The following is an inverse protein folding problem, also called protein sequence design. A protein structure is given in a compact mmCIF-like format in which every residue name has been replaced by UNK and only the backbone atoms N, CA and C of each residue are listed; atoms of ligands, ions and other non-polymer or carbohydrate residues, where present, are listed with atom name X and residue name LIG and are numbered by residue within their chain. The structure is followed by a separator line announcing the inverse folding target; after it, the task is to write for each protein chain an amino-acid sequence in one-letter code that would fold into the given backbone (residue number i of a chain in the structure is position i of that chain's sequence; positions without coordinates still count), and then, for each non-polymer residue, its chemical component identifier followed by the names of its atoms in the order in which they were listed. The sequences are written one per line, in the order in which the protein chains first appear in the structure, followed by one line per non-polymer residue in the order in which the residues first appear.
data_IF_992013093605
#
_entry.id   IF_992013093605
#
_cell.length_a   1.000
_cell.length_b   1.000
_cell.length_c   1.000
_cell.angle_alpha   90.00
_cell.angle_beta   90.00
_cell.angle_gamma   90.00
#
_symmetry.space_group_name_H-M   'P 1'
#
loop_
_entity.id
_entity.type
_entity.pdbx_description
1 polymer ?
#
# COMPACT_ATOMS: atom_id res chain seq x y z
N UNK A 1 29.71 -5.73 -2.84
CA UNK A 1 29.47 -6.52 -4.37
C UNK A 1 28.16 -6.32 -4.86
N UNK A 2 27.67 -5.32 -4.57
CA UNK A 2 26.11 -4.82 -4.15
C UNK A 2 25.30 -5.43 -5.71
N UNK A 3 23.80 -5.11 -5.48
CA UNK A 3 22.72 -5.31 -6.35
C UNK A 3 22.76 -4.36 -7.47
N UNK A 4 23.76 -3.39 -7.66
CA UNK A 4 23.70 -2.05 -8.35
C UNK A 4 24.65 -2.37 -9.78
N UNK A 5 24.43 -3.71 -9.87
CA UNK A 5 25.46 -4.15 -11.00
C UNK A 5 24.81 -5.23 -11.67
N UNK A 6 23.55 -6.17 -11.08
CA UNK A 6 22.70 -6.82 -11.55
C UNK A 6 21.80 -6.49 -12.38
N UNK A 7 21.79 -6.79 -13.63
CA UNK A 7 20.50 -6.24 -14.64
C UNK A 7 19.02 -6.59 -14.42
N UNK A 8 18.78 -7.66 -13.18
CA UNK A 8 17.33 -7.51 -12.59
C UNK A 8 17.03 -6.79 -11.68
N UNK A 9 17.91 -5.77 -11.34
CA UNK A 9 17.54 -4.92 -10.22
C UNK A 9 17.30 -3.74 -10.92
N UNK A 10 16.57 -2.76 -10.40
CA UNK A 10 16.30 -1.71 -11.02
C UNK A 10 16.19 -0.31 -9.86
N UNK A 11 16.57 0.64 -9.88
CA UNK A 11 16.50 1.43 -8.91
C UNK A 11 14.86 2.55 -9.00
N UNK A 12 14.57 2.66 -8.00
CA UNK A 12 13.21 3.47 -7.32
C UNK A 12 13.35 4.45 -6.49
N UNK A 13 13.21 5.55 -7.21
CA UNK A 13 12.50 7.06 -6.48
C UNK A 13 11.56 7.95 -6.07
N UNK A 14 11.69 8.02 -5.33
CA UNK A 14 9.94 8.75 -4.81
C UNK A 14 10.16 9.58 -3.65
N UNK A 15 9.31 10.47 -3.63
CA UNK A 15 8.93 10.53 -1.84
C UNK A 15 7.54 10.19 -1.03
N UNK A 16 7.75 10.12 -0.04
CA UNK A 16 6.75 8.78 0.40
C UNK A 16 6.32 10.35 2.01
N UNK A 17 5.01 10.11 2.59
CA UNK A 17 5.26 10.72 3.63
C UNK A 17 5.53 10.15 5.18
N UNK A 18 6.09 11.05 5.96
CA UNK A 18 6.80 10.71 7.22
C UNK A 18 6.74 9.69 8.16
N UNK A 19 5.74 9.26 8.13
CA UNK A 19 4.44 8.48 8.36
C UNK A 19 4.69 6.87 8.04
N UNK A 20 4.45 6.92 6.19
CA UNK A 20 5.15 5.64 5.54
C UNK A 20 6.53 5.46 6.17
N UNK A 21 6.77 6.24 5.47
CA UNK A 21 8.29 6.22 6.02
C UNK A 21 9.20 5.66 7.22
N UNK A 22 8.35 6.19 8.56
CA UNK A 22 8.56 5.37 9.61
C UNK A 22 8.09 3.89 9.57
N UNK A 23 6.93 3.28 9.35
CA UNK A 23 6.41 2.51 8.98
C UNK A 23 7.18 1.32 8.43
N UNK A 24 7.64 1.85 7.37
CA UNK A 24 8.19 1.06 6.12
C UNK A 24 10.18 1.11 6.97
N UNK A 25 10.49 1.64 7.68
CA UNK A 25 11.45 1.14 8.32
C UNK A 25 11.71 0.23 9.40
N UNK A 26 10.13 0.48 10.14
CA UNK A 26 10.12 -0.50 11.20
C UNK A 26 10.19 -1.79 10.98
N UNK A 27 9.06 -1.91 9.78
CA UNK A 27 8.90 -3.17 9.11
C UNK A 27 10.19 -3.89 8.75
N UNK A 28 10.80 -3.27 8.01
CA UNK A 28 12.18 -3.63 8.09
C UNK A 28 13.08 -3.92 8.62
N UNK A 29 13.12 -3.47 10.33
CA UNK A 29 13.63 -3.95 11.74
C UNK A 29 12.99 -5.14 11.88
N UNK A 30 12.02 -5.23 12.61
CA UNK A 30 11.18 -6.14 12.74
C UNK A 30 11.44 -7.67 11.88
N UNK A 31 11.60 -7.32 10.78
CA UNK A 31 12.03 -8.66 9.93
C UNK A 31 13.55 -8.84 9.67
N UNK A 32 14.26 -7.96 10.65
CA UNK A 32 15.76 -8.45 10.06
C UNK A 32 15.95 -8.22 8.51
N UNK A 33 15.58 -7.61 7.74
CA UNK A 33 16.01 -7.34 5.94
C UNK A 33 16.23 -5.78 5.88
N UNK A 34 16.97 -5.86 5.29
CA UNK A 34 17.20 -4.68 4.13
C UNK A 34 15.83 -3.82 3.61
N UNK A 35 16.24 -2.50 3.38
CA UNK A 35 15.48 -1.56 2.45
C UNK A 35 15.17 -2.42 0.80
N UNK A 36 16.18 -2.42 0.33
CA UNK A 36 15.78 -3.11 -0.72
C UNK A 36 14.64 -4.37 -0.69
N UNK A 37 15.25 -5.30 0.63
CA UNK A 37 14.69 -6.15 0.09
C UNK A 37 12.65 -6.33 1.06
N UNK A 38 13.12 -5.34 1.91
CA UNK A 38 11.42 -4.98 2.35
C UNK A 38 10.76 -4.55 1.44
N UNK A 39 11.12 -3.11 0.44
CA UNK A 39 10.43 -2.54 -0.93
C UNK A 39 9.80 -3.75 -1.33
N UNK A 40 10.98 -5.21 -1.63
CA UNK A 40 10.47 -5.91 -2.86
C UNK A 40 9.23 -6.39 -2.19
N UNK A 41 9.25 -7.01 -1.12
CA UNK A 41 8.55 -7.61 -0.33
C UNK A 41 7.23 -7.06 -0.56
N UNK A 42 6.77 -5.65 -0.16
CA UNK A 42 5.43 -5.27 -0.36
C UNK A 42 5.36 -4.40 -1.46
N UNK A 43 5.81 -4.75 -2.30
CA UNK A 43 5.51 -4.11 -4.01
C UNK A 43 5.13 -5.73 -4.04
N UNK A 44 5.92 -6.86 -4.15
CA UNK A 44 5.31 -7.82 -4.94
C UNK A 44 3.98 -8.27 -4.13
N UNK A 45 3.82 -8.09 -2.56
CA UNK A 45 2.63 -8.14 -2.35
C UNK A 45 1.21 -7.42 -2.89
N UNK A 46 1.99 -6.31 -3.22
CA UNK A 46 0.73 -5.28 -3.67
C UNK A 46 0.51 -5.89 -5.05
N UNK A 47 1.29 -6.23 -5.91
CA UNK A 47 0.92 -6.64 -7.69
C UNK A 47 0.62 -8.29 -7.10
N UNK A 48 0.73 -9.17 -6.66
CA UNK A 48 0.19 -9.68 -6.59
C UNK A 48 -1.61 -10.24 -6.38
N UNK A 49 -1.96 -9.32 -5.17
CA UNK A 49 -3.08 -9.19 -4.74
C UNK A 49 -3.92 -8.52 -5.73
N UNK A 50 -3.60 -7.76 -6.36
CA UNK A 50 -4.18 -6.91 -7.75
C UNK A 50 -4.59 -7.44 -9.03
N UNK A 51 -4.51 -8.92 -8.96
CA UNK A 51 -5.87 -10.02 -9.51
C UNK A 51 -6.98 -9.79 -9.34
N UNK A 52 -7.14 -8.64 -8.07
CA UNK A 52 -9.00 -8.10 -7.77
C UNK A 52 -9.07 -6.99 -7.34
N UNK A 53 -8.14 -6.04 -7.59
CA UNK A 53 -8.59 -4.75 -7.37
C UNK A 53 -9.06 -3.67 -8.60
N UNK A 54 -9.91 -4.16 -9.49
CA UNK A 54 -10.92 -3.45 -10.21
C UNK A 54 -10.98 -2.08 -9.41
N UNK A 55 -10.46 -0.78 -10.37
CA UNK A 55 -10.82 0.49 -10.20
C UNK A 55 -12.34 0.76 -10.06
N UNK A 56 -13.02 0.22 -9.05
CA UNK A 56 -14.26 0.35 -8.83
C UNK A 56 -15.04 0.99 -7.97
N UNK A 57 -13.95 1.49 -6.81
CA UNK A 57 -14.60 1.34 -5.16
C UNK A 57 -14.43 2.66 -4.57
N UNK A 58 -14.01 4.01 -5.89
CA UNK A 58 -13.67 5.53 -5.01
C UNK A 58 -15.48 6.41 -5.71
N UNK A 59 -16.10 5.89 -5.90
CA UNK A 59 -17.39 7.12 -6.13
C UNK A 59 -18.60 6.58 -5.97
N UNK A 60 -19.04 5.82 -4.74
CA UNK A 60 -20.80 5.83 -4.23
C UNK A 60 -20.61 6.21 -2.70
N UNK A 61 -19.69 7.12 -2.07
CA UNK A 61 -19.95 7.17 -0.75
C UNK A 61 -20.29 8.72 -0.58
N UNK A 62 -21.76 9.13 -2.07
CA UNK A 62 -21.90 10.43 -1.46
C UNK A 62 -23.70 9.97 -1.86
N UNK A 63 -24.52 10.86 -0.60
CA UNK A 63 -25.75 10.57 -0.11
C UNK A 63 -26.55 9.39 0.36
N UNK A 64 -26.33 8.94 1.12
CA UNK A 64 -27.68 8.50 2.04
C UNK A 64 -27.69 8.54 3.74
N UNK A 65 -27.54 9.70 3.75
CA UNK A 65 -27.73 10.15 5.11
C UNK A 65 -29.09 11.02 5.45
N UNK A 66 -30.33 9.84 5.49
CA UNK A 66 -31.50 10.70 6.25
C UNK A 66 -31.75 9.02 6.39
N UNK A 67 -32.07 8.77 7.70
CA UNK A 67 -32.40 7.73 8.46
C UNK A 67 -34.05 7.83 8.52
N UNK A 68 -34.81 6.63 8.72
CA UNK A 68 -36.16 6.93 8.84
C UNK A 68 -36.87 6.92 10.10
N UNK A 69 -37.78 7.49 9.97
CA UNK A 69 -38.28 7.60 11.49
C UNK A 69 -40.10 7.72 11.07
N UNK A 70 -40.36 6.42 11.54
CA UNK A 70 -41.56 5.72 12.03
C UNK A 70 -43.29 6.64 12.20
N UNK A 71 -43.76 5.79 11.80
CA UNK A 71 -45.77 5.55 12.01
C UNK A 71 -46.45 6.73 12.66
N UNK A 72 -47.42 6.51 11.87
CA UNK A 72 -48.76 6.45 12.86
C UNK A 72 -49.06 7.36 14.08
N UNK A 73 -50.25 8.45 13.84
CA UNK A 73 -51.48 8.23 14.32
C UNK A 73 -52.09 9.56 13.38
#
# INVERSE_FOLDING_TARGET
MGKKDDRNYVQIRGHVRKDVARRFKQFCLDREVDYSEGLETILSAFFTTDTHITSGDLDRQNNSTHLPCYEQH
#
